data_IF_534287832454
#
_entry.id   IF_534287832454
#
_cell.length_a   1.000
_cell.length_b   1.000
_cell.length_c   1.000
_cell.angle_alpha   90.00
_cell.angle_beta   90.00
_cell.angle_gamma   90.00
#
_symmetry.space_group_name_H-M   'P 1'
#
loop_
_entity.id
_entity.type
_entity.pdbx_description
1 polymer ?
#
# COMPACT_ATOMS: atom_id res chain seq x y z
N UNK A 1 11.05 -2.27 -21.31
CA UNK A 1 10.80 -1.41 -20.04
C UNK A 1 9.67 -1.69 -18.96
N UNK A 2 10.56 -1.39 -17.65
CA UNK A 2 9.64 -1.58 -16.77
C UNK A 2 9.14 -0.67 -15.77
N UNK A 3 7.84 -0.85 -15.70
CA UNK A 3 6.99 0.56 -14.62
C UNK A 3 6.39 0.11 -13.28
N UNK A 4 6.76 0.69 -12.76
CA UNK A 4 6.14 0.90 -11.21
C UNK A 4 5.02 2.11 -11.11
N UNK A 5 3.82 1.34 -10.22
CA UNK A 5 2.86 2.22 -9.68
C UNK A 5 1.89 2.94 -10.74
N UNK A 6 0.92 3.47 -10.63
CA UNK A 6 -0.20 3.92 -11.62
C UNK A 6 -1.65 2.78 -11.67
N UNK A 7 -1.20 1.52 -11.61
CA UNK A 7 -2.20 0.68 -11.70
C UNK A 7 -2.98 0.49 -10.74
N UNK A 8 -4.60 0.44 -11.14
CA UNK A 8 -5.33 0.37 -10.10
C UNK A 8 -6.32 -1.38 -10.14
N UNK A 9 -6.12 -1.40 -11.63
CA UNK A 9 -7.03 -3.15 -11.86
C UNK A 9 -6.02 -3.50 -12.99
N UNK A 10 -6.63 -4.82 -12.97
CA UNK A 10 -5.87 -6.23 -13.67
C UNK A 10 -6.22 -5.60 -15.40
N UNK A 11 -6.98 -4.80 -15.46
CA UNK A 11 -7.11 -4.75 -17.15
C UNK A 11 -6.59 -3.92 -17.23
N UNK A 12 -6.17 -2.61 -16.51
CA UNK A 12 -4.94 -1.81 -17.29
C UNK A 12 -3.90 -2.08 -17.10
N UNK A 13 -3.16 -3.75 -16.23
CA UNK A 13 -1.83 -3.83 -16.70
C UNK A 13 -2.10 -4.63 -17.77
N UNK A 14 -2.90 -5.54 -17.57
CA UNK A 14 -2.97 -6.13 -19.12
C UNK A 14 -2.92 -5.63 -20.58
N UNK A 15 -3.54 -4.29 -20.23
CA UNK A 15 -3.60 -3.66 -21.64
C UNK A 15 -2.32 -3.16 -21.81
N UNK A 16 -1.59 -2.32 -20.35
CA UNK A 16 -0.11 -2.02 -20.69
C UNK A 16 1.18 -2.84 -21.42
N UNK A 17 0.88 -4.09 -21.12
CA UNK A 17 1.80 -4.90 -21.44
C UNK A 17 1.15 -5.80 -22.66
N UNK A 18 0.29 -5.66 -22.90
CA UNK A 18 -0.90 -6.38 -24.48
C UNK A 18 -0.40 -5.37 -25.54
N UNK A 19 -0.01 -3.72 -25.16
CA UNK A 19 0.01 -2.64 -25.93
C UNK A 19 1.46 -2.36 -26.20
N UNK A 20 2.40 -3.06 -25.88
CA UNK A 20 4.05 -3.24 -25.64
C UNK A 20 4.53 -1.90 -25.27
N UNK A 21 3.49 -0.92 -24.31
CA UNK A 21 3.73 -0.35 -23.38
C UNK A 21 4.59 -0.47 -22.23
N UNK A 22 4.85 -1.37 -21.76
CA UNK A 22 5.79 -2.09 -20.84
C UNK A 22 5.67 -3.68 -21.28
N UNK A 23 7.15 -4.03 -20.81
CA UNK A 23 7.12 -5.49 -20.60
C UNK A 23 6.85 -6.29 -19.17
N UNK A 24 6.56 -4.95 -18.23
CA UNK A 24 6.58 -5.44 -16.74
C UNK A 24 5.91 -4.48 -16.03
N UNK A 25 4.89 -4.77 -15.34
CA UNK A 25 4.28 -3.89 -13.88
C UNK A 25 4.62 -3.96 -12.80
N UNK A 26 5.35 -3.56 -12.04
CA UNK A 26 5.97 -3.56 -10.59
C UNK A 26 4.51 -3.22 -9.91
N UNK A 27 4.16 -4.16 -9.23
CA UNK A 27 3.15 -4.07 -7.82
C UNK A 27 3.88 -3.62 -6.61
N UNK A 28 3.69 -2.75 -5.40
CA UNK A 28 4.48 -2.12 -4.70
C UNK A 28 3.22 -2.82 -3.29
N UNK A 29 2.30 -1.55 -3.16
CA UNK A 29 1.33 -1.04 -2.01
C UNK A 29 0.28 -2.28 -2.35
N UNK A 30 -0.33 -2.80 -3.42
CA UNK A 30 -1.23 -3.53 -3.83
C UNK A 30 -0.81 -5.18 -3.12
N UNK A 31 0.49 -5.74 -3.92
CA UNK A 31 1.28 -6.75 -2.45
C UNK A 31 0.96 -6.73 -1.04
N UNK A 32 1.62 -5.44 -0.65
CA UNK A 32 0.91 -5.42 0.49
C UNK A 32 -0.23 -5.53 1.44
N UNK A 33 -1.03 -5.76 0.77
CA UNK A 33 -2.70 -5.39 0.67
C UNK A 33 -3.17 -6.72 0.86
N UNK A 34 -2.70 -7.50 0.07
CA UNK A 34 -3.64 -8.09 -0.88
C UNK A 34 -2.13 -9.36 -1.33
N UNK A 35 -1.89 -10.15 -0.48
CA UNK A 35 -0.45 -11.07 -0.48
C UNK A 35 -0.48 -11.88 -1.50
N UNK A 36 -1.61 -12.66 -1.53
CA UNK A 36 -1.97 -13.85 -2.58
C UNK A 36 -2.53 -12.84 -4.68
N UNK A 37 -2.29 -11.76 -4.57
CA UNK A 37 -2.70 -10.91 -5.72
C UNK A 37 -2.05 -11.37 -6.86
N UNK A 38 -0.97 -12.31 -6.94
CA UNK A 38 -0.50 -12.86 -8.13
C UNK A 38 -1.35 -14.03 -8.76
N UNK A 39 -1.72 -14.65 -7.47
CA UNK A 39 -2.88 -15.85 -8.13
C UNK A 39 -3.91 -15.50 -7.93
N UNK A 40 -4.42 -14.43 -7.37
CA UNK A 40 -6.06 -14.01 -7.45
C UNK A 40 -6.18 -13.51 -9.35
N UNK A 41 -5.29 -12.71 -9.29
CA UNK A 41 -5.04 -12.15 -11.20
C UNK A 41 -5.12 -13.74 -12.02
N UNK A 42 -3.94 -14.75 -12.06
CA UNK A 42 -3.97 -15.43 -12.91
C UNK A 42 -5.34 -16.53 -12.80
N UNK A 43 -6.10 -16.39 -11.89
CA UNK A 43 -7.63 -16.87 -11.69
C UNK A 43 -8.44 -15.97 -12.57
N UNK A 44 -7.98 -14.46 -12.55
CA UNK A 44 -8.79 -13.43 -13.37
C UNK A 44 -9.93 -13.15 -12.14
N UNK A 45 -9.51 -13.55 -10.73
CA UNK A 45 -10.84 -13.05 -9.79
C UNK A 45 -10.44 -11.66 -9.63
N UNK A 46 -9.24 -10.81 -9.85
CA UNK A 46 -8.61 -9.64 -8.76
C UNK A 46 -9.22 -8.75 -10.30
N UNK A 47 -9.94 -7.58 -9.35
CA UNK A 47 -11.01 -6.78 -10.43
C UNK A 47 -9.75 -5.11 -10.12
N UNK A 48 -9.97 -4.87 -8.91
CA UNK A 48 -9.53 -3.56 -8.21
C UNK A 48 -8.97 -3.85 -7.05
N UNK A 49 -7.81 -2.46 -6.86
CA UNK A 49 -7.22 -2.53 -5.69
C UNK A 49 -8.28 -1.26 -4.80
N UNK A 50 -8.66 -1.58 -3.62
CA UNK A 50 -9.45 -1.04 -2.66
C UNK A 50 -8.30 -0.46 -1.80
N UNK A 51 -8.36 0.74 -2.20
CA UNK A 51 -7.26 1.39 -0.99
C UNK A 51 -8.02 2.34 -0.44
N UNK A 52 -8.44 1.89 0.72
CA UNK A 52 -9.16 2.21 2.30
C UNK A 52 -7.78 3.49 2.76
N UNK A 53 -8.76 4.40 2.36
CA UNK A 53 -8.16 5.95 2.91
C UNK A 53 -8.55 5.69 4.46
N UNK A 54 -7.18 5.35 5.73
CA UNK A 54 -7.64 5.55 6.78
C UNK A 54 -7.86 7.09 8.16
N UNK A 55 -8.59 7.35 8.50
CA UNK A 55 -8.58 8.54 9.20
C UNK A 55 -8.36 8.37 10.78
N UNK A 56 -8.04 9.45 11.30
CA UNK A 56 -7.78 9.59 12.94
C UNK A 56 -8.95 10.16 13.60
N UNK A 57 -10.05 10.88 12.84
CA UNK A 57 -11.23 11.29 13.22
C UNK A 57 -10.84 13.08 13.22
N UNK A 58 -9.61 13.27 12.73
CA UNK A 58 -9.57 14.65 12.85
C UNK A 58 -8.88 15.24 11.93
N UNK A 59 -9.94 16.20 11.11
CA UNK A 59 -9.57 16.25 9.67
C UNK A 59 -7.84 17.16 9.63
N UNK A 60 -8.08 17.90 10.69
CA UNK A 60 -6.70 18.76 10.50
C UNK A 60 -5.47 17.53 10.53
N UNK A 61 -5.11 17.06 11.68
CA UNK A 61 -4.61 15.39 11.76
C UNK A 61 -3.97 14.99 10.39
N UNK A 62 -5.25 14.28 9.95
CA UNK A 62 -5.38 13.46 8.35
C UNK A 62 -5.18 14.32 7.12
N UNK A 63 -4.87 15.66 7.38
CA UNK A 63 -4.46 16.49 6.03
C UNK A 63 -3.26 16.86 6.08
N UNK A 64 -2.41 16.55 7.61
CA UNK A 64 -1.26 16.77 7.51
C UNK A 64 -0.38 16.09 7.70
N UNK A 65 -0.94 14.72 8.35
CA UNK A 65 -0.07 13.43 8.54
C UNK A 65 -0.44 12.11 7.74
N UNK A 66 -1.84 12.39 6.83
CA UNK A 66 -2.59 11.64 6.24
C UNK A 66 -1.46 10.52 4.80
N UNK A 67 -0.47 11.55 4.56
CA UNK A 67 0.67 10.80 3.73
C UNK A 67 1.87 9.61 4.58
N UNK A 68 1.81 10.57 5.70
CA UNK A 68 2.36 9.40 6.17
C UNK A 68 1.81 8.10 7.72
N UNK A 69 0.67 8.30 7.35
CA UNK A 69 -0.21 7.58 7.88
C UNK A 69 -0.12 5.98 6.82
N UNK A 70 -0.83 6.77 5.77
CA UNK A 70 -0.69 5.31 4.51
C UNK A 70 0.53 4.51 4.79
N UNK A 71 1.91 5.62 4.99
CA UNK A 71 3.24 4.65 4.95
C UNK A 71 3.07 3.74 5.81
N UNK A 72 3.09 4.15 6.81
CA UNK A 72 3.15 3.79 7.97
C UNK A 72 2.24 2.15 8.16
N UNK A 73 1.19 2.29 7.69
CA UNK A 73 0.08 1.39 7.49
C UNK A 73 0.57 0.68 6.36
N UNK A 74 1.35 0.81 5.56
CA UNK A 74 1.67 -0.24 4.12
C UNK A 74 3.40 -0.99 5.06
N UNK A 75 4.14 -0.47 5.74
CA UNK A 75 4.94 -0.97 6.75
C UNK A 75 4.63 -1.93 7.62
N UNK A 76 3.64 -1.26 8.59
CA UNK A 76 2.96 -2.22 9.24
C UNK A 76 2.44 -3.82 8.79
N UNK A 77 1.96 -3.68 7.46
CA UNK A 77 1.59 -4.97 6.89
C UNK A 77 2.65 -5.71 6.33
N UNK A 78 3.52 -5.28 5.35
CA UNK A 78 4.87 -5.51 5.05
C UNK A 78 5.62 -6.14 6.40
N UNK A 79 5.67 -6.08 7.51
CA UNK A 79 6.26 -6.19 9.03
C UNK A 79 5.46 -7.44 8.95
N UNK A 80 4.22 -7.50 9.02
CA UNK A 80 3.30 -8.75 9.09
C UNK A 80 3.65 -9.89 7.90
N UNK A 81 3.52 -9.68 6.84
CA UNK A 81 3.96 -10.75 5.95
C UNK A 81 5.58 -11.30 6.19
N UNK A 82 6.16 -10.52 6.66
CA UNK A 82 7.55 -10.85 7.11
C UNK A 82 7.23 -11.72 7.95
N UNK A 83 6.42 -11.67 9.15
CA UNK A 83 6.39 -12.74 10.21
C UNK A 83 5.27 -13.57 10.00
N UNK A 84 5.27 -14.21 8.90
CA UNK A 84 3.74 -15.48 8.26
C UNK A 84 2.54 -14.62 9.02
N UNK A 85 2.42 -13.42 9.61
CA UNK A 85 1.28 -13.25 9.98
C UNK A 85 0.08 -12.57 8.54
N UNK A 86 -0.94 -12.79 8.58
CA UNK A 86 -2.20 -12.33 7.93
C UNK A 86 -2.45 -10.76 7.61
N UNK A 87 -1.97 -10.41 6.52
CA UNK A 87 -2.97 -8.86 6.65
C UNK A 87 -4.16 -8.76 7.61
N UNK A 88 -3.94 -7.23 7.96
CA UNK A 88 -5.08 -6.68 8.75
C UNK A 88 -5.54 -5.60 8.68
N UNK A 89 -6.44 -5.65 7.70
CA UNK A 89 -7.22 -4.13 7.23
C UNK A 89 -7.96 -3.21 8.30
N UNK A 90 -7.36 -2.40 8.43
CA UNK A 90 -8.01 -1.25 9.20
C UNK A 90 -8.61 0.63 8.45
N UNK A 91 -9.48 0.52 9.15
CA UNK A 91 -9.87 2.21 8.83
C UNK A 91 -9.13 3.35 9.80
N UNK A 92 -8.49 2.48 10.32
CA UNK A 92 -8.48 3.32 11.89
C UNK A 92 -6.98 3.84 11.95
N UNK A 93 -6.51 5.25 11.95
CA UNK A 93 -5.35 5.82 11.37
C UNK A 93 -4.43 5.64 13.00
N UNK A 94 -5.00 5.43 14.07
CA UNK A 94 -4.16 5.30 15.41
C UNK A 94 -3.34 4.45 15.45
N UNK A 95 -3.57 3.19 14.77
CA UNK A 95 -2.88 1.92 15.19
C UNK A 95 -1.28 1.89 14.21
N UNK A 96 -1.48 2.32 12.43
CA UNK A 96 -0.50 2.68 11.63
C UNK A 96 0.10 3.86 12.53
N UNK A 97 -0.27 4.87 13.34
CA UNK A 97 0.60 6.14 13.84
C UNK A 97 1.41 5.71 15.16
N UNK A 98 0.90 4.55 15.68
CA UNK A 98 1.68 4.12 17.16
C UNK A 98 2.63 3.31 16.39
N UNK A 99 2.13 2.68 15.68
CA UNK A 99 3.29 1.35 14.95
C UNK A 99 4.39 2.42 14.94
N UNK A 100 4.36 2.84 13.63
CA UNK A 100 5.58 4.42 13.06
C UNK A 100 6.24 4.81 14.93
N UNK A 101 5.68 5.61 15.36
CA UNK A 101 6.20 6.08 16.70
C UNK A 101 7.11 5.11 17.08
N UNK A 102 6.38 3.69 17.61
CA UNK A 102 7.47 2.75 18.28
C UNK A 102 8.72 2.40 17.18
N UNK A 103 8.70 2.29 16.04
CA UNK A 103 9.72 1.54 15.14
C UNK A 103 10.64 2.47 14.80
N UNK A 104 10.34 4.09 14.64
CA UNK A 104 10.74 5.53 13.95
C UNK A 104 11.23 6.20 15.13
N UNK A 105 10.57 6.17 16.69
CA UNK A 105 10.42 7.29 17.37
C UNK A 105 10.48 9.10 16.76
N UNK A 106 10.84 9.72 17.45
CA UNK A 106 10.65 11.13 17.01
C UNK A 106 10.89 11.39 15.36
N UNK A 107 12.00 10.58 15.18
CA UNK A 107 12.42 10.75 13.67
C UNK A 107 11.00 10.55 12.65
N UNK A 108 10.14 10.32 12.77
CA UNK A 108 9.22 10.03 12.01
C UNK A 108 7.93 11.36 11.58
N UNK A 109 8.49 12.92 12.20
CA UNK A 109 8.34 13.98 11.95
C UNK A 109 9.54 14.20 10.94
N UNK A 110 10.76 13.87 10.97
CA UNK A 110 12.15 14.69 9.96
C UNK A 110 10.96 13.99 8.57
N UNK A 111 11.38 14.88 7.32
CA UNK A 111 11.39 14.63 6.02
C UNK A 111 11.51 13.37 5.71
N UNK A 112 11.36 12.13 5.49
CA UNK A 112 11.96 11.04 4.86
C UNK A 112 12.26 11.19 3.27
N UNK A 113 12.06 12.50 2.74
CA UNK A 113 12.89 12.24 1.41
C UNK A 113 13.56 13.85 1.32
N UNK A 114 14.57 13.49 0.69
CA UNK A 114 15.44 14.65 0.15
C UNK A 114 15.07 14.85 -0.99
#
# INVERSE_FOLDING_TARGET
>A
MIVTGGFRTLAGMEQAVLSQETDMVGLARAIALIPDLPNQAQRGIFKEIDIEMLSTGIKSLDKKAGSYIGLSYYEMQMVRIAEDKAVKRTKNAWVPLWFAFKTQGLSMLLPQRA
#
